data_IF_878461016099
#
_entry.id   IF_878461016099
#
_cell.length_a   1.000
_cell.length_b   1.000
_cell.length_c   1.000
_cell.angle_alpha   90.00
_cell.angle_beta   90.00
_cell.angle_gamma   90.00
#
_symmetry.space_group_name_H-M   'P 1'
#
loop_
_entity.id
_entity.type
_entity.pdbx_description
1 polymer ?
#
# COMPACT_ATOMS: atom_id res chain seq x y z
N UNK A 1 -1.61 -5.69 8.41
CA UNK A 1 -2.34 -4.90 7.76
C UNK A 1 -1.92 -5.31 6.76
N UNK A 2 -3.12 -5.80 5.78
CA UNK A 2 -3.55 -6.57 4.74
C UNK A 2 -4.70 -6.13 3.84
N UNK A 3 -4.64 -6.24 2.53
CA UNK A 3 -5.50 -5.75 1.30
C UNK A 3 -6.71 -5.83 1.88
N UNK A 4 -7.80 -7.02 2.61
CA UNK A 4 -8.37 -7.06 3.18
C UNK A 4 -9.64 -5.99 3.81
N UNK A 5 -8.23 -5.64 5.41
CA UNK A 5 -8.52 -4.88 5.99
C UNK A 5 -8.65 -3.59 5.49
N UNK A 6 -7.23 -2.88 4.59
CA UNK A 6 -7.16 -1.85 3.81
C UNK A 6 -8.39 -1.53 3.16
N UNK A 7 -8.75 -2.61 2.31
CA UNK A 7 -10.35 -2.41 1.26
C UNK A 7 -11.75 -2.08 2.34
N UNK A 8 -12.09 -2.63 3.23
CA UNK A 8 -12.39 -2.72 4.35
C UNK A 8 -12.39 -1.27 4.61
N UNK A 9 -11.74 -0.56 5.15
CA UNK A 9 -11.29 1.06 5.86
C UNK A 9 -11.64 1.90 4.47
N UNK A 10 -11.06 1.48 3.58
CA UNK A 10 -11.53 2.16 2.17
C UNK A 10 -13.45 2.53 2.12
N UNK A 11 -13.89 1.28 2.06
CA UNK A 11 -15.41 0.78 1.77
C UNK A 11 -16.13 2.05 3.02
N UNK A 12 -15.36 1.47 4.01
CA UNK A 12 -15.74 2.38 5.20
C UNK A 12 -16.01 3.81 5.44
N UNK A 13 -15.24 4.49 4.63
CA UNK A 13 -14.72 5.62 4.58
C UNK A 13 -13.98 6.36 5.88
N UNK A 14 -13.10 5.61 6.43
CA UNK A 14 -12.56 5.49 7.75
C UNK A 14 -11.42 6.16 7.39
N UNK A 15 -10.52 6.38 6.20
CA UNK A 15 -9.67 7.47 5.51
C UNK A 15 -10.16 8.69 6.19
N UNK A 16 -9.17 9.69 6.33
CA UNK A 16 -10.05 10.91 6.56
C UNK A 16 -9.12 11.99 5.28
N UNK A 17 -7.90 11.19 4.89
CA UNK A 17 -7.23 11.86 3.54
C UNK A 17 -6.64 10.76 2.93
N UNK A 18 -6.11 10.90 2.11
CA UNK A 18 -5.68 9.35 0.73
C UNK A 18 -4.20 9.43 1.23
N UNK A 19 -3.43 9.95 2.40
CA UNK A 19 -2.01 9.76 2.94
C UNK A 19 -2.05 8.61 4.06
N UNK A 20 -3.36 8.73 4.55
CA UNK A 20 -3.80 7.67 5.16
C UNK A 20 -3.98 5.91 4.85
N UNK A 21 -4.34 5.91 3.97
CA UNK A 21 -4.55 4.88 2.94
C UNK A 21 -2.86 4.38 2.23
N UNK A 22 -2.13 5.49 1.90
CA UNK A 22 -0.80 5.47 1.47
C UNK A 22 0.46 4.42 2.57
N UNK A 23 -0.24 5.35 4.06
CA UNK A 23 0.55 4.90 5.77
C UNK A 23 0.15 3.45 5.55
N UNK A 24 -1.17 3.19 5.51
CA UNK A 24 -1.09 1.66 5.68
C UNK A 24 -1.02 0.52 4.43
N UNK A 25 -0.97 0.95 2.97
CA UNK A 25 -0.26 0.26 2.00
C UNK A 25 1.08 0.28 2.34
N UNK A 26 1.92 1.26 2.78
CA UNK A 26 3.55 1.01 2.91
C UNK A 26 3.54 0.00 4.37
N UNK A 27 2.56 0.53 5.40
CA UNK A 27 2.83 -0.37 6.36
C UNK A 27 2.29 -2.05 5.93
N UNK A 28 1.87 -2.56 5.50
CA UNK A 28 1.77 -3.92 4.57
C UNK A 28 3.02 -4.11 3.89
N UNK A 29 3.63 -3.28 2.90
CA UNK A 29 4.90 -3.49 2.59
C UNK A 29 6.07 -3.82 3.85
N UNK A 30 6.06 -3.00 4.43
CA UNK A 30 7.24 -3.00 5.76
C UNK A 30 7.39 -4.50 6.50
N UNK A 31 5.93 -4.66 6.81
CA UNK A 31 6.00 -5.87 7.29
C UNK A 31 5.75 -7.33 6.57
N UNK A 32 5.24 -6.98 5.51
CA UNK A 32 6.03 -8.32 4.51
C UNK A 32 7.34 -8.66 4.05
N UNK A 33 8.16 -7.19 3.96
CA UNK A 33 9.62 -7.72 3.85
C UNK A 33 10.18 -7.88 5.18
N UNK A 34 9.63 -7.16 6.56
CA UNK A 34 10.34 -7.53 7.80
C UNK A 34 10.21 -8.68 7.72
N UNK A 35 9.37 -9.72 7.89
CA UNK A 35 9.19 -10.67 8.28
C UNK A 35 9.43 -12.49 7.33
N UNK A 36 9.72 -11.80 6.00
CA UNK A 36 10.19 -12.76 5.06
C UNK A 36 11.65 -12.44 4.27
N UNK A 37 12.35 -13.44 4.20
CA UNK A 37 13.56 -13.76 4.03
C UNK A 37 13.39 -13.11 2.71
N UNK A 38 14.98 -12.15 2.20
CA UNK A 38 14.36 -11.51 0.22
C UNK A 38 14.85 -12.46 -0.37
N UNK A 39 14.68 -13.95 -0.16
CA UNK A 39 15.02 -15.00 -1.43
C UNK A 39 14.01 -15.43 -1.55
N UNK A 40 12.68 -15.24 -0.62
CA UNK A 40 11.36 -16.17 -0.70
C UNK A 40 10.28 -15.34 -1.91
N UNK A 41 8.91 -16.19 -2.21
CA UNK A 41 8.33 -15.82 -3.06
C UNK A 41 7.59 -14.34 -1.97
N UNK A 42 7.21 -14.71 -0.95
CA UNK A 42 6.23 -13.68 -0.48
C UNK A 42 7.09 -11.90 -0.38
N UNK A 43 8.54 -11.99 -0.33
CA UNK A 43 9.05 -10.68 -0.35
C UNK A 43 9.29 -10.03 -1.68
N UNK A 44 9.68 -11.32 -2.80
CA UNK A 44 9.78 -11.02 -4.39
C UNK A 44 8.24 -10.22 -4.43
N UNK A 45 6.99 -10.84 -3.84
CA UNK A 45 5.44 -10.34 -4.66
C UNK A 45 5.46 -9.38 -3.64
N UNK A 46 5.91 -8.63 -2.78
CA UNK A 46 5.44 -7.35 -2.04
C UNK A 46 5.98 -6.54 -2.81
N UNK A 47 7.86 -6.79 -3.72
CA UNK A 47 8.55 -5.56 -4.12
C UNK A 47 7.58 -5.63 -5.48
N UNK A 48 7.32 -6.42 -6.45
CA UNK A 48 6.54 -5.91 -7.31
C UNK A 48 5.03 -5.58 -7.01
N UNK A 49 4.83 -5.64 -6.22
CA UNK A 49 3.45 -4.41 -5.60
C UNK A 49 3.29 -3.39 -5.15
N UNK A 50 4.60 -2.89 -4.90
CA UNK A 50 5.04 -2.22 -4.15
C UNK A 50 5.72 -1.23 -5.56
N UNK A 51 6.29 -1.61 -6.60
CA UNK A 51 6.50 -0.87 -7.97
C UNK A 51 5.10 -0.57 -8.72
N UNK A 52 4.33 -1.60 -8.41
CA UNK A 52 3.45 -1.33 -8.75
C UNK A 52 2.35 -0.43 -8.29
N UNK A 53 2.34 -0.01 -7.12
CA UNK A 53 1.47 0.88 -6.41
C UNK A 53 2.04 2.37 -6.69
N UNK A 54 3.44 2.43 -6.34
CA UNK A 54 3.84 3.68 -6.81
C UNK A 54 3.61 4.14 -8.38
N UNK A 55 3.24 3.39 -9.07
CA UNK A 55 2.88 3.78 -10.71
C UNK A 55 1.54 4.18 -10.75
N UNK A 56 0.55 3.86 -9.91
CA UNK A 56 -0.91 3.65 -9.60
C UNK A 56 -1.12 5.39 -9.16
N UNK A 57 -0.29 5.30 -7.62
CA UNK A 57 -0.81 6.31 -6.40
C UNK A 57 -0.12 7.88 -7.04
N UNK A 58 1.38 7.83 -8.01
CA UNK A 58 1.65 8.88 -8.35
C UNK A 58 0.39 9.89 -9.30
N UNK A 59 -0.41 9.26 -10.25
CA UNK A 59 -1.30 9.91 -11.04
C UNK A 59 -2.66 10.22 -10.24
N UNK A 60 -3.20 9.45 -9.25
CA UNK A 60 -4.25 9.68 -8.29
C UNK A 60 -4.04 10.48 -7.37
N UNK A 61 -2.89 10.96 -6.49
CA UNK A 61 -2.48 12.13 -5.59
C UNK A 61 -2.71 13.15 -6.05
N UNK A 62 -1.88 13.42 -7.26
CA UNK A 62 -1.77 14.72 -8.56
C UNK A 62 -3.63 14.84 -8.63
N UNK A 63 -4.27 13.80 -8.95
CA UNK A 63 -5.98 14.57 -9.33
C UNK A 63 -6.24 14.91 -8.10
N UNK A 64 -6.00 14.35 -6.89
CA UNK A 64 -6.79 14.53 -5.76
C UNK A 64 -6.04 16.34 -5.03
N UNK A 65 -4.87 16.54 -5.83
CA UNK A 65 -4.64 17.87 -5.45
C UNK A 65 -3.22 17.53 -4.49
N UNK A 66 -2.85 16.63 -4.43
CA UNK A 66 -1.68 16.47 -3.77
C UNK A 66 -0.20 16.19 -4.51
N UNK A 67 0.77 16.85 -4.20
CA UNK A 67 2.22 16.77 -4.67
C UNK A 67 2.97 15.91 -4.36
#
# INVERSE_FOLDING_TARGET
MDLSTIKEKLDSGDYKNPWEFCDDMWLMFENAWLYNRKNSKVYKYCTKLSEAFIDEIDPVMQKLGYC
#
